data_IF_423808710914
#
_entry.id   IF_423808710914
#
_cell.length_a   1.000
_cell.length_b   1.000
_cell.length_c   1.000
_cell.angle_alpha   90.00
_cell.angle_beta   90.00
_cell.angle_gamma   90.00
#
_symmetry.space_group_name_H-M   'P 1'
#
loop_
_entity.id
_entity.type
_entity.pdbx_description
1 polymer ?
#
# COMPACT_ATOMS: atom_id res chain seq x y z
N UNK A 1 -9.45 23.19 -40.53
CA UNK A 1 -9.13 21.59 -40.74
C UNK A 1 -8.92 20.73 -39.22
N UNK A 2 -9.80 20.43 -38.58
CA UNK A 2 -10.96 19.27 -38.26
C UNK A 2 -10.33 18.83 -37.32
N UNK A 3 -11.27 19.12 -36.15
CA UNK A 3 -12.18 18.22 -35.72
C UNK A 3 -11.70 16.66 -35.00
N UNK A 4 -12.14 16.48 -33.97
CA UNK A 4 -12.23 15.43 -32.95
C UNK A 4 -12.54 14.28 -33.39
N UNK A 5 -12.21 12.96 -33.62
CA UNK A 5 -13.22 11.92 -33.50
C UNK A 5 -14.24 10.98 -32.69
N UNK A 6 -15.14 10.81 -32.81
CA UNK A 6 -16.49 10.62 -32.13
C UNK A 6 -16.33 9.24 -31.04
N UNK A 7 -17.08 9.29 -30.10
CA UNK A 7 -17.48 8.32 -29.08
C UNK A 7 -18.51 7.40 -29.55
N UNK A 8 -18.24 6.53 -30.04
CA UNK A 8 -19.20 5.35 -30.89
C UNK A 8 -19.08 4.28 -29.53
N UNK A 9 -20.60 4.29 -29.32
CA UNK A 9 -21.42 3.52 -28.14
C UNK A 9 -21.79 2.19 -28.83
N UNK A 10 -21.31 1.46 -27.71
CA UNK A 10 -21.69 -0.58 -28.35
C UNK A 10 -22.42 -0.60 -27.59
N UNK A 11 -23.64 -0.69 -27.59
CA UNK A 11 -25.36 -1.26 -27.64
C UNK A 11 -25.10 -2.94 -28.01
N UNK A 12 -25.15 -3.92 -27.31
CA UNK A 12 -24.79 -4.82 -27.41
C UNK A 12 -26.70 -5.49 -26.84
N UNK A 13 -27.44 -6.05 -28.16
CA UNK A 13 -28.89 -6.09 -27.65
C UNK A 13 -28.79 -8.11 -27.25
N UNK A 14 -29.55 -8.34 -26.10
CA UNK A 14 -29.89 -9.76 -26.04
C UNK A 14 -29.31 -10.89 -25.33
N UNK A 15 -29.64 -10.92 -23.90
CA UNK A 15 -29.65 -12.29 -23.70
C UNK A 15 -30.00 -11.94 -22.03
N UNK A 16 -31.23 -12.39 -22.00
CA UNK A 16 -31.99 -12.54 -20.61
C UNK A 16 -30.91 -14.00 -19.55
N UNK A 17 -30.75 -13.58 -18.97
CA UNK A 17 -30.44 -14.77 -17.45
C UNK A 17 -30.26 -13.67 -15.95
N UNK A 18 -31.14 -13.93 -15.16
CA UNK A 18 -31.33 -13.18 -14.27
C UNK A 18 -30.56 -14.02 -13.39
N UNK A 19 -29.39 -13.56 -13.00
CA UNK A 19 -28.60 -13.58 -11.79
C UNK A 19 -27.57 -12.42 -11.59
N UNK A 20 -27.93 -11.61 -10.26
CA UNK A 20 -26.77 -11.04 -9.99
C UNK A 20 -26.54 -9.49 -10.82
N UNK A 21 -27.72 -8.99 -10.45
CA UNK A 21 -27.79 -7.83 -10.96
C UNK A 21 -28.02 -6.85 -9.59
N UNK A 22 -25.98 -6.87 -8.70
CA UNK A 22 -25.91 -6.24 -7.97
C UNK A 22 -26.04 -4.80 -8.53
N UNK A 23 -27.21 -3.81 -7.82
CA UNK A 23 -27.46 -2.48 -7.58
C UNK A 23 -26.04 -1.75 -7.70
N UNK A 24 -26.42 -0.62 -8.59
CA UNK A 24 -25.30 0.06 -8.88
C UNK A 24 -25.35 0.60 -7.62
N UNK A 25 -23.94 1.15 -6.58
CA UNK A 25 -24.13 1.55 -5.69
C UNK A 25 -24.90 2.97 -5.46
N UNK A 26 -25.25 3.24 -5.01
CA UNK A 26 -26.06 4.69 -4.67
C UNK A 26 -24.72 5.76 -4.14
N UNK A 27 -25.13 7.09 -4.57
CA UNK A 27 -24.07 8.32 -4.73
C UNK A 27 -23.59 8.07 -2.85
N UNK A 28 -24.31 7.82 -2.34
CA UNK A 28 -24.61 7.53 -0.90
C UNK A 28 -24.06 6.35 -0.29
N UNK A 29 -24.12 5.07 -0.74
CA UNK A 29 -23.06 3.64 -0.42
C UNK A 29 -21.56 3.80 -1.34
N UNK A 30 -21.34 4.61 -2.46
CA UNK A 30 -20.21 5.45 -2.96
C UNK A 30 -19.35 5.95 -1.85
N UNK A 31 -20.05 6.65 -1.64
CA UNK A 31 -19.31 7.52 -0.15
C UNK A 31 -19.06 6.79 0.93
N UNK A 32 -19.60 5.93 1.38
CA UNK A 32 -19.17 5.23 2.20
C UNK A 32 -18.24 4.13 2.51
N UNK A 33 -18.56 3.65 1.11
CA UNK A 33 -17.17 2.90 0.76
C UNK A 33 -15.99 2.58 0.53
N UNK A 34 -16.05 4.40 0.07
CA UNK A 34 -14.96 5.23 -0.21
C UNK A 34 -13.46 5.63 1.10
N UNK A 35 -15.31 6.31 2.48
CA UNK A 35 -14.62 6.34 3.83
C UNK A 35 -13.83 5.07 3.93
N UNK A 36 -14.64 3.88 4.03
CA UNK A 36 -14.57 2.83 4.25
C UNK A 36 -13.31 2.49 3.97
N UNK A 37 -12.81 2.11 2.43
CA UNK A 37 -11.56 2.22 2.01
C UNK A 37 -10.56 2.45 2.45
N UNK A 38 -10.79 3.80 2.45
CA UNK A 38 -9.45 4.54 2.90
C UNK A 38 -9.00 4.70 4.13
N UNK A 39 -10.32 4.30 5.24
CA UNK A 39 -9.87 3.72 6.71
C UNK A 39 -9.34 2.93 6.85
N UNK A 40 -9.80 1.34 5.90
CA UNK A 40 -8.71 0.34 6.16
C UNK A 40 -7.58 0.48 5.50
N UNK A 41 -6.81 1.28 4.19
CA UNK A 41 -5.61 1.40 4.00
C UNK A 41 -4.62 2.02 4.73
N UNK A 42 -5.37 3.12 5.40
CA UNK A 42 -4.96 4.21 6.84
C UNK A 42 -4.20 3.27 7.82
N UNK A 43 -5.38 2.58 8.25
CA UNK A 43 -4.60 1.38 9.14
C UNK A 43 -3.64 0.34 9.00
N UNK A 44 -3.93 -0.14 7.47
CA UNK A 44 -3.00 -0.80 7.48
C UNK A 44 -1.35 -0.59 6.55
N UNK A 45 -1.84 1.12 6.50
CA UNK A 45 -0.29 1.84 6.65
C UNK A 45 0.41 1.66 8.26
N UNK A 46 -0.62 2.15 9.14
CA UNK A 46 -0.49 2.38 10.58
C UNK A 46 0.31 0.98 11.19
N UNK A 47 -0.21 -0.06 10.78
CA UNK A 47 0.07 -1.38 11.24
C UNK A 47 1.57 -1.51 10.63
N UNK A 48 1.73 -1.08 9.41
CA UNK A 48 3.12 -1.25 9.01
C UNK A 48 4.00 -0.33 9.39
N UNK A 49 4.08 0.54 10.40
CA UNK A 49 4.54 1.72 11.30
C UNK A 49 5.06 1.16 12.55
N UNK A 50 3.79 0.53 13.16
CA UNK A 50 3.87 -0.35 14.14
C UNK A 50 4.84 -1.65 14.00
N UNK A 51 4.83 -2.44 13.15
CA UNK A 51 6.20 -3.41 12.61
C UNK A 51 7.30 -2.83 12.98
N UNK A 52 7.25 -1.85 11.93
CA UNK A 52 8.55 -1.33 11.92
C UNK A 52 9.26 -0.78 13.04
N UNK A 53 8.73 -0.13 13.85
CA UNK A 53 9.15 -0.10 15.42
C UNK A 53 9.85 -1.16 16.59
N UNK A 54 8.86 -2.46 16.09
CA UNK A 54 9.18 -3.73 16.75
C UNK A 54 10.58 -4.25 15.98
N UNK A 55 10.82 -4.03 14.57
CA UNK A 55 11.93 -4.70 14.44
C UNK A 55 13.30 -4.05 14.47
N UNK A 56 13.19 -2.53 14.34
CA UNK A 56 13.95 -1.62 14.29
C UNK A 56 14.57 -1.42 15.93
N UNK A 57 15.86 -1.34 16.43
CA UNK A 57 16.53 -1.15 17.88
C UNK A 57 16.05 0.29 17.72
N UNK A 58 15.09 1.00 19.13
CA UNK A 58 15.97 1.69 19.58
C UNK A 58 14.50 2.74 19.34
N UNK A 59 13.41 2.24 18.53
CA UNK A 59 12.40 2.91 17.72
C UNK A 59 11.08 2.14 18.82
N UNK A 60 11.20 1.69 20.03
CA UNK A 60 9.76 1.33 20.51
C UNK A 60 9.21 2.27 21.36
N UNK A 61 7.51 2.23 20.77
CA UNK A 61 6.89 3.66 21.35
C UNK A 61 6.92 4.94 20.07
N UNK A 62 7.37 4.80 19.74
CA UNK A 62 8.37 6.04 18.57
C UNK A 62 7.18 6.20 17.32
N UNK A 63 5.93 5.18 16.78
CA UNK A 63 5.20 4.40 15.93
C UNK A 63 4.66 6.22 15.82
N UNK A 64 4.63 7.29 16.19
CA UNK A 64 4.37 8.16 15.53
C UNK A 64 4.76 9.30 14.91
N UNK A 65 6.12 8.87 14.59
CA UNK A 65 6.93 9.80 14.28
C UNK A 65 7.31 9.37 13.06
N UNK A 66 6.17 9.14 11.61
CA UNK A 66 6.65 8.53 10.36
C UNK A 66 7.70 8.94 9.98
N UNK A 67 8.32 9.80 10.19
CA UNK A 67 9.54 10.63 9.22
C UNK A 67 11.01 10.22 10.05
N UNK A 68 10.72 9.89 11.66
CA UNK A 68 11.77 9.39 11.84
C UNK A 68 12.07 7.60 12.19
N UNK A 69 10.91 6.99 11.85
CA UNK A 69 10.83 5.68 12.17
C UNK A 69 11.02 5.26 10.59
N UNK A 70 11.01 5.98 9.54
CA UNK A 70 11.43 5.66 8.12
C UNK A 70 13.24 5.88 7.90
N UNK A 71 13.66 6.78 8.57
CA UNK A 71 15.14 7.73 8.24
C UNK A 71 15.70 6.56 9.49
N UNK A 72 15.04 6.27 11.03
CA UNK A 72 16.20 5.35 11.24
C UNK A 72 15.92 3.74 10.85
N UNK A 73 14.66 2.95 10.44
CA UNK A 73 14.76 1.89 9.26
C UNK A 73 15.84 1.59 8.74
N UNK A 74 16.02 2.79 7.19
CA UNK A 74 16.76 3.19 6.34
C UNK A 74 18.32 2.37 6.77
N UNK A 75 18.46 3.24 7.91
CA UNK A 75 19.86 3.53 8.54
C UNK A 75 20.09 2.53 9.30
N UNK A 76 19.32 1.59 9.94
CA UNK A 76 19.67 -0.28 10.75
C UNK A 76 19.62 -0.55 9.59
N UNK A 77 19.24 -0.76 7.97
CA UNK A 77 19.25 -1.66 7.17
C UNK A 77 20.98 -1.46 6.40
N UNK A 78 20.97 -0.04 6.44
CA UNK A 78 22.69 0.23 5.96
C UNK A 78 23.40 -0.34 6.44
N UNK A 79 23.15 -0.56 8.16
CA UNK A 79 24.03 -1.32 8.95
C UNK A 79 24.34 -2.53 9.03
N UNK A 80 23.21 -3.29 8.87
CA UNK A 80 22.68 -4.65 8.68
C UNK A 80 23.72 -5.05 7.44
N UNK A 81 23.26 -4.22 6.19
CA UNK A 81 24.08 -5.04 5.12
C UNK A 81 25.81 -4.29 5.42
N UNK A 82 26.27 -3.45 6.01
CA UNK A 82 27.82 -3.50 6.62
C UNK A 82 27.92 -4.80 7.06
N UNK A 83 27.62 -5.06 8.46
CA UNK A 83 27.82 -5.85 9.26
C UNK A 83 27.49 -6.81 8.28
N UNK A 84 26.75 -7.77 7.73
CA UNK A 84 26.44 -8.53 6.75
C UNK A 84 28.06 -8.83 6.13
N UNK A 85 28.50 -7.80 5.11
CA UNK A 85 29.74 -8.04 4.11
C UNK A 85 30.58 -8.39 5.44
N UNK A 86 31.13 -7.55 6.22
CA UNK A 86 32.54 -7.96 7.29
C UNK A 86 32.53 -9.20 7.63
N UNK A 87 31.22 -10.12 8.05
CA UNK A 87 31.13 -11.39 8.37
C UNK A 87 31.18 -12.60 7.25
N UNK A 88 31.32 -11.92 6.15
CA UNK A 88 31.16 -12.53 4.76
C UNK A 88 32.59 -13.08 4.74
N UNK A 89 33.46 -11.25 4.69
CA UNK A 89 34.53 -11.65 4.32
C UNK A 89 35.33 -11.98 5.90
N UNK A 90 35.33 -11.95 6.68
CA UNK A 90 35.57 -12.32 7.55
C UNK A 90 35.49 -13.74 7.51
N UNK A 91 34.32 -14.62 7.36
CA UNK A 91 34.15 -16.21 6.70
C UNK A 91 34.87 -16.47 5.57
N UNK A 92 35.15 -15.74 4.32
CA UNK A 92 36.22 -16.39 3.66
C UNK A 92 37.63 -16.03 3.93
N UNK A 93 37.92 -15.53 4.80
CA UNK A 93 39.49 -15.08 5.33
C UNK A 93 40.04 -16.38 6.27
N UNK A 94 39.16 -17.13 6.45
CA UNK A 94 39.49 -18.62 7.46
C UNK A 94 39.30 -19.62 6.65
#
# INVERSE_FOLDING_TARGET
>A
MSTSPPREGSANPGSANGLDEKPRLSEHEKKANHIASEQKRRQAIREGFDRLTELVPGLEGQGRSESVVLKKTVDYMRAQLAERKRLVDEGMRR
#
